data_IF_986399544144
#
_entry.id   IF_986399544144
#
_cell.length_a   1.000
_cell.length_b   1.000
_cell.length_c   1.000
_cell.angle_alpha   90.00
_cell.angle_beta   90.00
_cell.angle_gamma   90.00
#
_symmetry.space_group_name_H-M   'P 1'
#
loop_
_entity.id
_entity.type
_entity.pdbx_description
1 polymer ?
#
# COMPACT_ATOMS: atom_id res chain seq x y z
N UNK A 1 15.37 -29.62 32.41
CA UNK A 1 13.57 -29.69 31.69
C UNK A 1 13.43 -27.73 32.60
N UNK A 2 13.21 -27.07 33.51
CA UNK A 2 13.16 -26.29 33.73
C UNK A 2 13.88 -25.11 32.99
N UNK A 3 14.99 -25.11 32.37
CA UNK A 3 15.99 -23.86 31.60
C UNK A 3 15.32 -23.91 30.06
N UNK A 4 14.57 -24.90 29.55
CA UNK A 4 14.20 -24.19 28.43
C UNK A 4 12.95 -23.17 28.43
N UNK A 5 12.48 -23.55 29.48
CA UNK A 5 11.22 -22.52 29.55
C UNK A 5 11.89 -21.45 30.26
N UNK A 6 12.92 -21.11 30.87
CA UNK A 6 13.42 -19.69 31.33
C UNK A 6 14.31 -19.40 30.30
N UNK A 7 14.51 -20.12 29.48
CA UNK A 7 14.90 -19.65 27.42
C UNK A 7 14.55 -18.66 26.88
N UNK A 8 13.18 -19.34 26.97
CA UNK A 8 12.25 -19.20 26.34
C UNK A 8 11.03 -17.60 26.86
N UNK A 9 11.15 -17.66 28.05
CA UNK A 9 10.93 -16.13 28.67
C UNK A 9 11.61 -15.20 28.52
N UNK A 10 13.38 -15.43 28.03
CA UNK A 10 14.28 -14.29 28.11
C UNK A 10 14.36 -14.29 26.51
N UNK A 11 13.30 -14.96 25.53
CA UNK A 11 13.76 -14.59 24.22
C UNK A 11 12.89 -13.74 23.91
N UNK A 12 13.22 -11.96 23.87
CA UNK A 12 12.77 -11.44 22.84
C UNK A 12 12.22 -11.00 21.31
N UNK A 13 13.15 -12.66 20.60
CA UNK A 13 12.76 -12.58 19.30
C UNK A 13 11.70 -12.04 18.70
N UNK A 14 10.60 -12.98 19.80
CA UNK A 14 8.87 -13.02 19.09
C UNK A 14 8.42 -11.48 19.34
N UNK A 15 8.84 -10.77 20.70
CA UNK A 15 8.79 -9.44 20.86
C UNK A 15 9.12 -8.30 19.66
N UNK A 16 10.64 -8.99 19.31
CA UNK A 16 10.81 -7.95 18.13
C UNK A 16 10.19 -8.29 16.74
N UNK A 17 9.90 -9.34 16.70
CA UNK A 17 9.24 -9.97 15.27
C UNK A 17 7.77 -8.72 15.39
N UNK A 18 7.06 -8.57 16.56
CA UNK A 18 5.42 -7.88 16.32
C UNK A 18 6.11 -6.85 16.05
N UNK A 19 7.44 -6.09 17.08
CA UNK A 19 7.81 -4.89 16.40
C UNK A 19 7.80 -3.94 14.57
N UNK A 20 8.76 -5.28 14.61
CA UNK A 20 9.12 -4.93 12.89
C UNK A 20 8.14 -5.60 12.00
N UNK A 21 7.28 -6.12 12.60
CA UNK A 21 5.56 -6.52 11.88
C UNK A 21 4.88 -4.92 11.88
N UNK A 22 4.80 -4.07 13.17
CA UNK A 22 3.61 -3.41 12.99
C UNK A 22 4.72 -2.53 12.34
N UNK A 23 5.77 -2.42 12.39
CA UNK A 23 6.59 -0.99 11.08
C UNK A 23 6.45 -1.93 10.16
N UNK A 24 6.23 -2.64 9.40
CA UNK A 24 5.90 -3.04 7.96
C UNK A 24 4.56 -2.83 7.61
N UNK A 25 3.53 -2.98 8.58
CA UNK A 25 2.07 -3.13 8.30
C UNK A 25 2.15 -1.52 8.15
N UNK A 26 2.43 -0.36 9.00
CA UNK A 26 2.38 1.07 8.81
C UNK A 26 2.94 1.59 7.62
N UNK A 27 4.37 0.84 7.20
CA UNK A 27 4.51 1.43 5.58
C UNK A 27 4.04 0.98 4.76
N UNK A 28 2.74 -0.36 4.39
CA UNK A 28 2.09 -0.89 3.64
C UNK A 28 0.88 0.09 3.52
N UNK A 29 0.47 0.28 4.81
CA UNK A 29 -0.79 1.12 4.86
C UNK A 29 -0.57 2.40 4.01
N UNK A 30 0.80 2.95 4.45
CA UNK A 30 1.36 4.44 3.71
C UNK A 30 0.85 3.85 2.25
N UNK A 31 2.18 3.19 1.57
CA UNK A 31 2.28 2.58 0.46
C UNK A 31 0.83 2.53 -0.62
N UNK A 32 -0.12 2.02 0.23
CA UNK A 32 -1.57 2.04 -0.60
C UNK A 32 -2.33 3.08 -0.36
N UNK A 33 -2.05 3.64 0.18
CA UNK A 33 -2.88 5.71 0.64
C UNK A 33 -2.00 6.00 -0.85
N UNK A 34 -0.93 6.41 -0.80
CA UNK A 34 -0.06 6.66 -2.07
C UNK A 34 -0.37 6.03 -3.49
N UNK A 35 -0.65 4.46 -3.81
CA UNK A 35 -1.38 4.15 -4.64
C UNK A 35 -2.53 4.71 -4.95
N UNK A 36 -3.33 4.45 -4.28
CA UNK A 36 -5.00 5.30 -4.43
C UNK A 36 -4.90 6.69 -5.22
N UNK A 37 -3.77 7.46 -4.77
CA UNK A 37 -3.58 8.72 -5.74
C UNK A 37 -3.46 8.23 -6.84
N UNK A 38 -2.11 7.65 -7.07
CA UNK A 38 -1.44 7.48 -8.80
C UNK A 38 -2.73 6.81 -9.44
N UNK A 39 -3.44 5.92 -8.93
CA UNK A 39 -4.45 5.21 -9.50
C UNK A 39 -5.46 6.10 -10.16
N UNK A 40 -6.46 7.60 -8.83
CA UNK A 40 -7.18 8.28 -9.24
C UNK A 40 -6.47 9.24 -10.30
N UNK A 41 -5.35 9.34 -10.15
CA UNK A 41 -4.95 10.19 -11.44
C UNK A 41 -4.78 9.52 -12.73
N UNK A 42 -4.33 8.39 -12.67
CA UNK A 42 -3.91 7.72 -13.83
C UNK A 42 -5.66 7.65 -14.73
N UNK A 43 -6.44 7.28 -13.74
CA UNK A 43 -7.46 7.03 -14.34
C UNK A 43 -8.45 8.29 -14.90
N UNK A 44 -8.43 9.31 -14.33
CA UNK A 44 -8.53 10.91 -14.64
C UNK A 44 -7.76 10.93 -15.98
N UNK A 45 -6.52 11.34 -16.15
CA UNK A 45 -6.30 11.28 -17.42
C UNK A 45 -6.83 10.63 -18.41
N UNK A 46 -7.21 8.96 -18.48
CA UNK A 46 -7.39 8.33 -19.68
C UNK A 46 -8.76 9.11 -19.60
N UNK A 47 -9.30 9.23 -18.71
CA UNK A 47 -11.15 9.87 -18.79
C UNK A 47 -10.82 11.25 -19.87
N UNK A 48 -10.30 12.42 -19.37
CA UNK A 48 -10.04 13.06 -19.79
C UNK A 48 -9.55 13.01 -21.16
N UNK A 49 -8.49 12.12 -22.14
CA UNK A 49 -8.48 11.94 -22.88
C UNK A 49 -9.66 11.27 -23.82
N UNK A 50 -10.47 10.46 -23.51
CA UNK A 50 -11.52 10.13 -24.00
C UNK A 50 -12.75 11.10 -24.46
N UNK A 51 -12.51 12.17 -23.42
CA UNK A 51 -13.65 13.12 -23.50
C UNK A 51 -13.00 14.02 -24.64
N UNK A 52 -11.93 14.42 -24.65
CA UNK A 52 -11.06 14.90 -25.61
C UNK A 52 -11.34 14.32 -27.06
N UNK A 53 -11.03 12.98 -27.14
CA UNK A 53 -11.24 12.32 -28.63
C UNK A 53 -12.81 12.28 -28.70
N UNK A 54 -13.88 12.32 -28.18
CA UNK A 54 -15.11 12.14 -28.16
C UNK A 54 -15.63 13.79 -28.50
N UNK A 55 -15.16 15.05 -28.10
CA UNK A 55 -15.62 16.46 -28.32
C UNK A 55 -14.51 16.46 -29.79
N UNK A 56 -13.75 15.95 -29.81
CA UNK A 56 -12.59 16.28 -31.56
C UNK A 56 -13.53 15.72 -32.36
N UNK A 57 -14.21 14.12 -32.18
CA UNK A 57 -15.07 13.40 -33.11
C UNK A 57 -16.05 14.16 -33.70
N UNK A 58 -17.03 14.93 -32.82
CA UNK A 58 -18.26 15.46 -32.69
C UNK A 58 -17.79 16.61 -33.16
N UNK A 59 -16.50 17.71 -33.42
CA UNK A 59 -16.80 18.96 -34.03
C UNK A 59 -15.95 18.15 -35.30
N UNK A 60 -15.55 17.12 -35.84
CA UNK A 60 -15.08 16.84 -37.03
C UNK A 60 -16.16 16.25 -38.08
N UNK A 61 -17.61 16.26 -37.48
CA UNK A 61 -19.28 15.64 -38.20
C UNK A 61 -19.12 17.07 -38.28
#
# INVERSE_FOLDING_TARGET
MFSILAKFCEDESGATAIEYGLIAALIVLAMLAGLQGVADETSNMWTGISDSMATAMEKAR
#
